data_IF_954200982048
#
_entry.id   IF_954200982048
#
_cell.length_a   1.000
_cell.length_b   1.000
_cell.length_c   1.000
_cell.angle_alpha   90.00
_cell.angle_beta   90.00
_cell.angle_gamma   90.00
#
_symmetry.space_group_name_H-M   'P 1'
#
loop_
_entity.id
_entity.type
_entity.pdbx_description
1 polymer ?
#
# COMPACT_ATOMS: atom_id res chain seq x y z
N UNK A 1 -55.55 -43.21 -39.74
CA UNK A 1 -53.91 -43.59 -39.54
C UNK A 1 -53.80 -42.15 -38.66
N UNK A 2 -53.53 -41.90 -37.66
CA UNK A 2 -53.77 -40.36 -36.48
C UNK A 2 -52.65 -39.69 -36.83
N UNK A 3 -52.53 -38.44 -36.66
CA UNK A 3 -51.38 -37.65 -36.78
C UNK A 3 -50.36 -37.74 -35.34
N UNK A 4 -49.98 -38.47 -34.79
CA UNK A 4 -49.29 -38.69 -33.94
C UNK A 4 -47.70 -38.00 -34.36
N UNK A 5 -47.20 -38.00 -35.31
CA UNK A 5 -46.16 -37.53 -35.94
C UNK A 5 -45.76 -36.39 -35.84
N UNK A 6 -47.01 -34.89 -36.28
CA UNK A 6 -46.61 -33.86 -36.17
C UNK A 6 -46.19 -33.35 -34.29
N UNK A 7 -47.04 -34.50 -33.67
CA UNK A 7 -47.24 -34.15 -31.79
C UNK A 7 -45.66 -34.02 -31.08
N UNK A 8 -45.24 -35.53 -31.76
CA UNK A 8 -44.04 -35.65 -31.89
C UNK A 8 -42.86 -35.03 -31.79
N UNK A 9 -42.78 -34.19 -33.10
CA UNK A 9 -42.42 -33.30 -34.29
C UNK A 9 -42.35 -32.11 -33.27
N UNK A 10 -43.54 -31.51 -32.55
CA UNK A 10 -43.35 -30.44 -31.85
C UNK A 10 -42.96 -30.35 -30.43
N UNK A 11 -42.67 -31.78 -30.02
CA UNK A 11 -42.25 -31.56 -28.52
C UNK A 11 -40.45 -31.81 -28.74
N UNK A 12 -39.98 -32.67 -30.05
CA UNK A 12 -38.58 -32.74 -30.30
C UNK A 12 -38.05 -31.30 -30.67
N UNK A 13 -39.02 -29.73 -30.55
CA UNK A 13 -38.67 -28.60 -30.78
C UNK A 13 -38.59 -27.85 -29.57
N UNK A 14 -39.35 -27.62 -28.66
CA UNK A 14 -39.62 -27.29 -27.11
C UNK A 14 -38.51 -27.48 -26.10
N UNK A 15 -37.00 -28.63 -26.76
CA UNK A 15 -35.67 -28.93 -26.01
C UNK A 15 -35.10 -28.07 -26.57
N UNK A 16 -35.48 -26.38 -26.15
CA UNK A 16 -34.51 -25.61 -26.26
C UNK A 16 -33.21 -25.90 -24.76
N UNK A 17 -31.61 -26.09 -25.06
CA UNK A 17 -30.98 -26.16 -24.24
C UNK A 17 -31.24 -24.73 -23.26
N UNK A 18 -32.19 -24.51 -22.29
CA UNK A 18 -31.86 -23.67 -21.30
C UNK A 18 -30.30 -23.53 -21.02
N UNK A 19 -29.43 -22.58 -21.44
CA UNK A 19 -28.34 -22.44 -20.92
C UNK A 19 -28.58 -21.49 -19.72
N UNK A 20 -28.26 -22.70 -19.08
CA UNK A 20 -28.12 -22.27 -17.59
C UNK A 20 -27.27 -20.67 -17.16
N UNK A 21 -27.90 -19.34 -17.35
CA UNK A 21 -27.07 -18.19 -16.76
C UNK A 21 -26.29 -18.28 -15.67
N UNK A 22 -24.99 -18.90 -16.13
CA UNK A 22 -24.20 -19.02 -14.86
C UNK A 22 -24.15 -17.08 -14.07
N UNK A 23 -24.34 -17.47 -12.92
CA UNK A 23 -24.75 -16.15 -11.98
C UNK A 23 -23.54 -15.67 -11.84
N UNK A 24 -23.10 -14.74 -11.72
CA UNK A 24 -22.04 -13.83 -11.69
C UNK A 24 -21.47 -14.13 -10.47
N UNK A 25 -19.95 -14.75 -10.48
CA UNK A 25 -19.76 -15.20 -8.88
C UNK A 25 -18.89 -14.09 -8.80
N UNK A 26 -18.92 -13.16 -7.57
CA UNK A 26 -18.95 -12.36 -7.01
C UNK A 26 -17.67 -12.41 -5.43
N UNK A 27 -16.73 -11.97 -4.97
CA UNK A 27 -16.10 -12.15 -4.23
C UNK A 27 -15.41 -10.64 -3.32
N UNK A 28 -15.34 -10.93 -2.18
CA UNK A 28 -14.45 -10.03 -1.60
C UNK A 28 -13.57 -10.08 -0.67
N UNK A 29 -12.25 -8.72 -0.59
CA UNK A 29 -10.96 -8.84 -0.22
C UNK A 29 -11.50 -7.72 0.58
N UNK A 30 -10.14 -7.63 1.86
CA UNK A 30 -10.41 -6.33 2.56
C UNK A 30 -8.49 -6.32 2.61
N UNK A 31 -8.16 -5.73 2.01
CA UNK A 31 -6.59 -5.15 1.50
C UNK A 31 -5.69 -4.89 3.25
N UNK A 32 -6.27 -4.13 3.93
CA UNK A 32 -5.41 -3.73 5.10
C UNK A 32 -5.39 -5.25 5.88
N UNK A 33 -6.20 -5.81 6.21
CA UNK A 33 -6.40 -6.78 6.83
C UNK A 33 -4.90 -7.92 6.61
N UNK A 34 -5.44 -8.51 5.05
CA UNK A 34 -4.27 -8.98 4.33
C UNK A 34 -2.88 -8.39 4.43
N UNK A 35 -2.75 -7.19 3.86
CA UNK A 35 -1.57 -6.52 4.33
C UNK A 35 -0.60 -6.40 5.67
N UNK A 36 -1.70 -6.43 6.99
CA UNK A 36 -1.50 -6.39 8.02
C UNK A 36 -0.82 -8.00 8.54
N UNK A 37 -1.28 -8.92 7.78
CA UNK A 37 -0.59 -10.13 8.38
C UNK A 37 0.11 -10.67 7.53
N UNK A 38 1.01 -9.77 6.83
CA UNK A 38 2.20 -10.01 5.73
C UNK A 38 3.17 -9.56 6.62
N UNK A 39 4.49 -10.34 6.78
CA UNK A 39 5.72 -10.05 7.85
C UNK A 39 6.41 -9.13 7.19
N UNK A 40 6.31 -9.20 5.67
CA UNK A 40 7.19 -8.03 4.78
C UNK A 40 6.64 -6.33 4.62
N UNK A 41 5.22 -6.56 4.94
CA UNK A 41 4.56 -5.23 4.93
C UNK A 41 4.62 -4.70 6.56
N UNK A 42 4.60 -5.81 7.79
CA UNK A 42 4.91 -4.90 9.02
C UNK A 42 6.33 -4.63 8.97
N UNK A 43 7.31 -4.66 8.59
CA UNK A 43 9.02 -4.33 8.73
C UNK A 43 8.99 -2.91 8.04
N UNK A 44 8.57 -3.32 6.63
CA UNK A 44 8.63 -2.13 5.72
C UNK A 44 7.70 -1.03 5.89
N UNK A 45 6.32 -1.39 6.67
CA UNK A 45 5.76 -0.10 7.91
C UNK A 45 6.38 0.36 8.64
N UNK A 46 7.19 -0.90 9.83
CA UNK A 46 8.08 -0.25 11.00
C UNK A 46 8.85 0.71 10.37
N UNK A 47 9.79 0.49 9.26
CA UNK A 47 11.07 1.26 8.71
C UNK A 47 10.50 2.09 8.04
N UNK A 48 9.26 2.51 7.32
CA UNK A 48 8.40 3.94 7.11
C UNK A 48 8.35 4.88 8.38
N UNK A 49 8.24 3.70 9.51
CA UNK A 49 7.54 5.08 10.52
C UNK A 49 8.84 5.26 11.20
N UNK A 50 9.93 4.75 11.21
CA UNK A 50 11.19 4.81 11.88
C UNK A 50 12.07 6.46 11.52
N UNK A 51 11.64 6.25 9.91
CA UNK A 51 12.36 7.32 8.76
C UNK A 51 11.81 8.24 9.03
N UNK A 52 10.56 8.33 9.16
CA UNK A 52 9.28 9.97 9.61
C UNK A 52 9.45 9.84 11.38
N UNK A 53 10.00 9.44 12.00
CA UNK A 53 10.42 9.98 13.36
C UNK A 53 11.79 10.61 13.13
N UNK A 54 12.49 9.94 12.42
CA UNK A 54 13.60 10.85 12.23
C UNK A 54 13.84 11.95 11.24
N UNK A 55 13.02 12.50 10.87
CA UNK A 55 12.79 13.44 9.83
C UNK A 55 12.02 14.58 10.81
N UNK A 56 10.93 14.08 11.62
CA UNK A 56 10.21 14.87 12.97
C UNK A 56 11.05 15.50 13.28
N UNK A 57 12.45 14.56 14.01
CA UNK A 57 13.33 14.98 14.53
C UNK A 57 14.54 15.95 14.22
N UNK A 58 14.74 15.75 13.16
CA UNK A 58 15.60 16.38 12.25
C UNK A 58 14.78 18.04 12.20
N UNK A 59 14.22 18.21 11.82
CA UNK A 59 12.77 19.41 11.85
C UNK A 59 12.80 20.02 13.30
N UNK A 60 12.78 19.30 14.19
CA UNK A 60 12.49 19.87 15.28
C UNK A 60 13.73 20.52 15.92
N UNK A 61 14.97 20.17 15.72
CA UNK A 61 16.00 20.21 16.07
C UNK A 61 16.46 21.71 15.35
N UNK A 62 15.71 21.70 13.94
CA UNK A 62 16.16 23.15 13.50
C UNK A 62 15.30 24.31 13.60
N UNK A 63 13.83 23.59 14.49
CA UNK A 63 13.06 24.88 14.66
C UNK A 63 14.03 25.64 15.84
N UNK A 64 14.40 24.16 16.44
CA UNK A 64 14.97 25.08 18.62
C UNK A 64 16.50 25.68 17.98
N UNK A 65 17.13 25.44 16.72
CA UNK A 65 18.17 26.31 16.50
C UNK A 65 17.92 27.83 16.51
N UNK A 66 16.58 27.34 15.09
CA UNK A 66 16.29 28.94 14.87
C UNK A 66 15.63 29.90 15.62
N UNK A 67 14.99 29.09 16.92
CA UNK A 67 14.18 29.51 18.07
C UNK A 67 16.13 30.36 18.75
N UNK A 68 16.78 29.61 19.24
CA UNK A 68 18.04 29.99 19.72
C UNK A 68 18.84 31.37 18.95
N UNK A 69 18.43 31.51 17.49
CA UNK A 69 18.86 31.97 16.57
C UNK A 69 18.50 33.54 17.31
N UNK A 70 17.22 33.38 17.12
CA UNK A 70 16.17 34.97 17.14
C UNK A 70 15.97 35.16 18.95
N UNK A 71 16.50 34.18 19.62
CA UNK A 71 16.46 35.17 21.22
C UNK A 71 17.78 35.11 21.21
N UNK A 72 18.67 34.73 20.97
CA UNK A 72 20.60 35.47 20.90
C UNK A 72 20.37 36.97 20.30
N UNK A 73 19.90 37.48 19.37
CA UNK A 73 19.88 38.41 18.41
C UNK A 73 18.52 39.06 19.93
N UNK A 74 17.71 38.73 20.20
CA UNK A 74 16.88 39.37 21.01
C UNK A 74 17.73 40.20 21.90
N UNK A 75 18.24 39.60 22.79
CA UNK A 75 19.27 39.66 24.08
C UNK A 75 20.57 40.33 23.46
N UNK A 76 20.96 40.30 22.61
CA UNK A 76 22.32 41.10 22.72
C UNK A 76 21.67 42.41 21.00
N UNK A 77 20.45 42.81 20.98
CA UNK A 77 20.29 43.69 20.37
C UNK A 77 20.73 45.00 20.27
N UNK A 78 20.65 45.37 21.80
CA UNK A 78 20.84 46.76 22.59
C UNK A 78 22.46 46.60 22.47
N UNK A 79 23.35 46.14 22.04
CA UNK A 79 24.88 45.95 21.70
C UNK A 79 25.26 45.64 20.67
N UNK A 80 24.33 45.92 19.36
CA UNK A 80 24.78 45.79 18.17
C UNK A 80 24.66 47.08 17.38
N UNK A 81 25.42 47.38 16.14
CA UNK A 81 24.79 48.42 15.26
C UNK A 81 24.06 47.74 14.60
N UNK A 82 23.02 48.77 13.63
CA UNK A 82 21.76 48.89 12.81
C UNK A 82 22.49 47.70 12.00
N UNK A 83 23.50 47.97 11.34
CA UNK A 83 23.83 47.39 10.07
C UNK A 83 24.27 45.50 10.55
N UNK A 84 24.58 45.28 11.89
CA UNK A 84 24.81 44.24 12.21
C UNK A 84 23.41 43.36 12.97
N UNK A 85 22.47 44.24 13.15
CA UNK A 85 21.46 43.83 13.49
C UNK A 85 20.75 42.87 11.93
N UNK A 86 20.71 43.87 11.00
CA UNK A 86 19.71 43.81 9.85
C UNK A 86 20.68 42.59 9.26
N UNK A 87 22.14 42.30 9.26
CA UNK A 87 22.68 41.19 8.74
C UNK A 87 22.27 39.95 9.74
N UNK A 88 22.18 40.10 10.81
CA UNK A 88 21.53 39.24 11.78
C UNK A 88 20.09 38.55 11.57
N UNK A 89 19.07 39.77 10.86
CA UNK A 89 17.74 39.37 11.22
C UNK A 89 17.86 38.29 9.56
N UNK A 90 18.74 39.14 8.16
CA UNK A 90 18.58 38.09 6.76
C UNK A 90 18.93 37.04 7.15
N UNK A 91 19.90 36.33 8.31
CA UNK A 91 20.82 35.26 8.34
C UNK A 91 19.34 34.46 9.07
N UNK A 92 19.01 35.02 10.07
CA UNK A 92 17.78 34.35 10.82
C UNK A 92 16.32 33.96 9.46
N UNK A 93 16.57 35.26 8.51
CA UNK A 93 15.27 34.82 8.12
C UNK A 93 15.50 33.47 6.90
N UNK A 94 16.76 33.75 6.27
CA UNK A 94 17.05 32.60 5.24
C UNK A 94 16.94 30.99 6.03
N UNK A 95 17.50 31.25 6.96
CA UNK A 95 17.64 29.52 8.16
C UNK A 95 16.01 29.41 8.22
N UNK A 96 14.91 29.95 8.83
CA UNK A 96 13.80 29.99 8.83
C UNK A 96 13.25 29.29 7.19
N UNK A 97 13.73 29.61 6.31
CA UNK A 97 13.64 29.71 5.01
C UNK A 97 14.17 28.16 4.55
N UNK A 98 15.07 27.52 5.05
CA UNK A 98 15.81 26.52 5.06
C UNK A 98 14.43 25.34 5.68
N UNK A 99 14.52 25.87 7.28
CA UNK A 99 13.58 25.20 8.00
C UNK A 99 12.07 24.60 7.62
N UNK A 100 11.86 25.52 6.82
CA UNK A 100 10.30 25.37 5.87
C UNK A 100 10.33 24.31 4.90
N UNK A 101 11.45 25.21 3.59
CA UNK A 101 11.52 23.83 2.66
C UNK A 101 11.92 22.49 3.00
N UNK A 102 12.66 22.45 4.51
CA UNK A 102 13.01 21.01 5.02
C UNK A 102 12.03 20.26 5.23
N UNK A 103 10.74 21.10 6.09
CA UNK A 103 9.25 20.58 5.94
C UNK A 103 8.92 20.12 5.24
N UNK A 104 8.76 21.17 3.76
CA UNK A 104 8.00 20.62 2.48
C UNK A 104 8.85 19.46 2.05
N UNK A 105 10.48 19.66 1.62
CA UNK A 105 10.43 18.23 1.46
C UNK A 105 10.04 16.95 1.85
N UNK A 106 10.64 16.91 3.13
CA UNK A 106 9.74 15.38 3.78
C UNK A 106 8.49 16.05 3.98
N UNK A 107 7.63 16.44 3.99
CA UNK A 107 6.10 16.12 4.18
C UNK A 107 5.24 17.04 3.28
N UNK A 108 5.95 17.28 2.17
CA UNK A 108 4.92 17.88 1.37
C UNK A 108 4.35 17.33 0.60
N UNK A 109 3.06 17.55 -0.63
CA UNK A 109 2.65 16.76 -1.34
C UNK A 109 3.16 15.70 -2.44
N UNK A 110 4.47 16.52 -2.73
CA UNK A 110 5.36 15.26 -3.46
C UNK A 110 6.62 14.85 -2.62
N UNK A 111 6.73 14.97 -0.94
CA UNK A 111 7.35 15.09 -0.22
C UNK A 111 7.75 13.56 -0.61
N UNK A 112 9.38 13.08 0.45
CA UNK A 112 9.88 12.00 0.91
C UNK A 112 8.97 11.34 1.14
N UNK A 113 8.15 11.51 2.18
CA UNK A 113 7.34 10.66 2.96
C UNK A 113 6.72 9.63 1.75
N UNK A 114 5.92 10.08 1.12
CA UNK A 114 4.83 9.79 0.28
C UNK A 114 6.41 8.65 -0.71
N UNK A 115 7.15 9.37 -1.28
CA UNK A 115 7.51 8.95 -1.86
C UNK A 115 8.51 7.06 -1.60
N UNK A 116 8.97 7.62 -0.22
CA UNK A 116 9.46 6.02 0.84
C UNK A 116 8.31 5.43 0.52
N UNK A 117 6.69 5.62 1.01
CA UNK A 117 5.67 5.20 1.50
C UNK A 117 5.58 4.16 0.33
N UNK A 118 5.45 4.62 -0.92
CA UNK A 118 5.81 4.24 -2.56
C UNK A 118 6.25 2.77 -2.76
N UNK A 119 8.02 3.13 -2.49
CA UNK A 119 8.97 2.82 -2.69
C UNK A 119 8.97 1.39 -1.72
N UNK A 120 8.08 1.60 -0.83
CA UNK A 120 8.35 0.70 0.23
C UNK A 120 7.01 -0.44 0.47
N UNK A 121 6.25 0.28 0.05
CA UNK A 121 4.67 -0.53 0.60
C UNK A 121 3.88 -0.93 -1.16
N UNK A 122 4.43 -0.52 -2.24
CA UNK A 122 3.65 -0.66 -3.38
C UNK A 122 4.04 -1.76 -3.84
N UNK A 123 5.26 -2.29 -3.70
CA UNK A 123 5.24 -3.33 -4.23
C UNK A 123 5.10 -4.71 -3.73
N UNK A 124 4.47 -4.86 -2.15
CA UNK A 124 3.51 -5.54 -1.10
C UNK A 124 2.51 -5.50 -2.16
N UNK A 125 2.13 -4.33 -1.99
CA UNK A 125 0.34 -4.36 -2.59
C UNK A 125 0.49 -4.89 -4.07
N UNK A 126 1.26 -4.82 -5.12
CA UNK A 126 0.94 -5.67 -6.05
C UNK A 126 0.99 -6.82 -6.14
N UNK A 127 1.96 -7.53 -5.52
CA UNK A 127 2.17 -9.05 -5.04
C UNK A 127 1.11 -9.28 -4.31
N UNK A 128 0.13 -8.86 -3.87
CA UNK A 128 -1.27 -9.02 -3.05
C UNK A 128 -2.02 -9.08 -4.46
N UNK A 129 -2.34 -7.80 -5.47
CA UNK A 129 -3.10 -7.63 -6.32
C UNK A 129 -2.60 -8.81 -7.34
N UNK A 130 -1.13 -9.50 -7.40
CA UNK A 130 -0.92 -10.46 -8.41
C UNK A 130 -1.82 -11.72 -7.98
N UNK A 131 -1.43 -12.14 -7.01
CA UNK A 131 -2.66 -13.41 -5.70
C UNK A 131 -3.81 -13.24 -6.49
N UNK A 132 -4.45 -12.05 -5.76
CA UNK A 132 -5.74 -11.65 -6.28
C UNK A 132 -6.27 -12.50 -7.55
N UNK A 133 -5.85 -11.70 -8.67
CA UNK A 133 -5.54 -11.76 -9.70
C UNK A 133 -5.78 -13.15 -10.33
N UNK A 134 -4.58 -13.87 -9.59
CA UNK A 134 -4.57 -15.27 -10.07
C UNK A 134 -5.47 -16.32 -9.31
N UNK A 135 -5.80 -15.94 -8.61
CA UNK A 135 -6.85 -16.87 -7.43
C UNK A 135 -8.58 -16.72 -8.51
N UNK A 136 -8.42 -15.57 -9.10
CA UNK A 136 -9.44 -14.78 -9.54
C UNK A 136 -9.73 -15.76 -10.88
N UNK A 137 -8.54 -15.96 -11.66
CA UNK A 137 -8.94 -16.90 -12.64
C UNK A 137 -8.85 -18.48 -12.54
N UNK A 138 -8.29 -18.48 -11.47
CA UNK A 138 -8.17 -20.48 -10.99
C UNK A 138 -9.39 -20.57 -10.54
N UNK A 139 -10.35 -19.62 -10.03
CA UNK A 139 -11.92 -20.01 -9.41
C UNK A 139 -12.85 -19.33 -9.68
N UNK A 140 -12.10 -18.78 -11.34
CA UNK A 140 -13.74 -18.68 -12.23
C UNK A 140 -14.27 -17.30 -11.49
N UNK A 141 -13.62 -16.19 -10.30
CA UNK A 141 -14.60 -15.14 -10.27
C UNK A 141 -14.64 -13.96 -11.22
N UNK A 142 -15.93 -13.55 -11.60
CA UNK A 142 -16.20 -12.57 -12.52
C UNK A 142 -15.81 -10.82 -11.44
N UNK A 143 -16.05 -10.68 -10.46
CA UNK A 143 -15.73 -9.72 -9.55
C UNK A 143 -15.09 -9.95 -8.64
N UNK A 144 -14.04 -9.33 -7.83
CA UNK A 144 -13.53 -9.45 -6.77
C UNK A 144 -13.33 -7.47 -6.34
N UNK A 145 -13.75 -7.53 -5.19
CA UNK A 145 -13.85 -6.04 -4.49
C UNK A 145 -13.25 -6.05 -3.41
N UNK A 146 -12.61 -4.57 -3.30
CA UNK A 146 -11.25 -4.44 -1.85
C UNK A 146 -12.68 -3.43 -1.14
N UNK A 147 -12.65 -4.46 0.08
CA UNK A 147 -13.64 -3.48 0.94
C UNK A 147 -12.90 -2.17 2.15
N UNK A 148 -11.69 -2.61 1.77
CA UNK A 148 -10.96 -1.32 2.32
C UNK A 148 -10.67 -0.23 1.44
N UNK A 149 -11.13 -0.33 0.09
CA UNK A 149 -11.22 1.16 -0.81
C UNK A 149 -12.22 2.01 0.01
N UNK A 150 -12.55 3.18 -0.89
CA UNK A 150 -13.56 3.89 -0.87
C UNK A 150 -14.94 3.57 -0.91
N UNK A 151 -14.72 2.06 -1.59
CA UNK A 151 -16.24 1.36 -1.94
C UNK A 151 -17.25 0.92 -0.56
N UNK A 152 -18.05 1.75 -0.72
CA UNK A 152 -19.03 1.40 0.42
C UNK A 152 -19.42 0.38 0.40
N UNK A 153 -19.43 -0.84 1.04
CA UNK A 153 -19.94 -2.05 0.64
C UNK A 153 -20.81 -1.87 2.71
N UNK A 154 -21.97 -1.95 1.86
CA UNK A 154 -23.29 -2.10 3.42
C UNK A 154 -23.30 -3.04 3.89
N UNK A 155 -23.55 -4.07 3.27
CA UNK A 155 -23.51 -5.45 3.78
C UNK A 155 -22.95 -6.58 2.55
N UNK A 156 -21.91 -7.85 3.43
CA UNK A 156 -21.65 -8.93 2.74
C UNK A 156 -21.61 -9.99 3.57
N UNK A 157 -21.85 -10.94 3.16
CA UNK A 157 -21.93 -12.36 3.37
C UNK A 157 -20.49 -13.16 3.45
N UNK A 158 -19.69 -13.35 4.85
CA UNK A 158 -18.79 -13.76 4.70
C UNK A 158 -18.34 -15.31 4.05
N UNK A 159 -19.59 -15.94 3.34
CA UNK A 159 -19.21 -16.77 2.44
C UNK A 159 -18.30 -16.28 0.83
N UNK A 160 -18.22 -14.59 0.97
CA UNK A 160 -17.70 -14.18 0.02
C UNK A 160 -16.50 -13.54 0.27
N UNK A 161 -16.18 -13.99 1.31
CA UNK A 161 -14.69 -13.18 1.90
C UNK A 161 -13.20 -13.92 1.51
N UNK A 162 -12.68 -13.68 0.17
CA UNK A 162 -11.62 -14.68 -0.11
C UNK A 162 -10.04 -14.27 0.54
N UNK A 163 -10.13 -13.15 1.40
CA UNK A 163 -8.92 -12.74 2.23
C UNK A 163 -7.90 -13.86 2.80
N UNK A 164 -8.79 -14.71 3.52
CA UNK A 164 -7.95 -15.26 3.87
C UNK A 164 -7.58 -16.74 3.16
N UNK A 165 -7.99 -16.92 1.82
CA UNK A 165 -7.57 -17.64 0.99
C UNK A 165 -5.89 -16.70 -0.02
N UNK A 166 -6.18 -15.27 -0.02
CA UNK A 166 -5.28 -14.47 -0.54
C UNK A 166 -4.00 -14.81 0.37
N UNK A 167 -4.01 -14.68 1.93
CA UNK A 167 -3.76 -14.87 2.80
C UNK A 167 -2.84 -16.42 2.86
N UNK A 168 -3.11 -16.87 2.50
CA UNK A 168 -2.36 -18.43 2.78
C UNK A 168 -1.60 -18.84 1.07
N UNK A 169 -1.96 -17.72 0.38
CA UNK A 169 -1.39 -18.43 -1.14
C UNK A 169 -0.02 -17.43 -0.75
N UNK A 170 -0.31 -15.92 -0.49
CA UNK A 170 0.80 -15.41 -0.10
C UNK A 170 1.96 -16.10 0.80
N UNK A 171 1.50 -16.48 2.24
CA UNK A 171 2.18 -16.94 3.18
C UNK A 171 3.08 -18.69 2.17
N UNK A 172 2.21 -19.49 1.39
CA UNK A 172 2.67 -20.60 0.65
C UNK A 172 3.84 -19.99 -0.19
N UNK A 173 3.65 -19.11 -0.84
CA UNK A 173 4.98 -18.71 -1.85
C UNK A 173 5.97 -17.78 -1.35
N UNK A 174 6.04 -17.38 -0.47
CA UNK A 174 6.95 -16.59 0.48
C UNK A 174 8.07 -17.97 1.42
N UNK A 175 6.82 -19.03 1.44
CA UNK A 175 7.53 -19.97 2.28
C UNK A 175 8.62 -20.83 1.01
N UNK A 176 7.95 -20.67 0.20
CA UNK A 176 8.90 -21.27 -1.54
C UNK A 176 9.81 -21.08 -1.69
N UNK A 177 9.65 -19.68 -1.67
CA UNK A 177 10.60 -19.06 -2.32
C UNK A 177 11.97 -18.53 -1.12
N UNK A 178 11.70 -18.55 0.10
CA UNK A 178 12.53 -18.73 1.07
C UNK A 178 13.05 -19.77 1.45
N UNK A 179 12.76 -21.22 0.59
CA UNK A 179 13.09 -22.67 0.61
C UNK A 179 14.14 -22.87 -0.56
N UNK A 180 13.72 -22.34 -1.54
CA UNK A 180 14.56 -21.97 -3.16
C UNK A 180 15.79 -21.41 -2.45
N UNK A 181 16.05 -19.59 -1.91
CA UNK A 181 16.89 -19.25 -1.99
C UNK A 181 18.13 -20.01 -0.94
N UNK A 182 17.55 -21.01 0.30
CA UNK A 182 18.47 -21.66 1.12
C UNK A 182 18.78 -22.38 0.27
N UNK A 183 18.31 -23.17 -0.42
CA UNK A 183 19.05 -24.01 -1.59
C UNK A 183 19.85 -23.97 -2.08
N UNK A 184 19.75 -22.60 -2.79
CA UNK A 184 20.47 -21.84 -3.98
C UNK A 184 21.83 -21.51 -2.98
N UNK A 185 21.68 -21.04 -1.89
CA UNK A 185 22.89 -20.88 -1.31
C UNK A 185 23.80 -21.86 -0.48
N UNK A 186 22.78 -22.55 -0.54
CA UNK A 186 23.72 -24.19 0.31
C UNK A 186 24.28 -24.63 -1.10
N UNK A 187 23.66 -24.75 -2.05
CA UNK A 187 24.74 -25.13 -3.78
C UNK A 187 25.96 -24.51 -3.81
N UNK A 188 25.90 -22.92 -3.67
CA UNK A 188 27.66 -21.81 -3.73
C UNK A 188 28.57 -22.84 -2.74
N UNK A 189 27.75 -23.30 -1.38
CA UNK A 189 28.70 -23.47 -0.71
C UNK A 189 29.15 -24.88 -1.18
N UNK A 190 28.42 -25.56 -1.68
CA UNK A 190 29.48 -26.94 -1.82
C UNK A 190 30.49 -26.69 -3.49
N UNK A 191 30.01 -25.87 -3.96
CA UNK A 191 30.95 -25.60 -5.26
C UNK A 191 32.15 -24.63 -4.93
N UNK A 192 32.40 -24.29 -3.96
CA UNK A 192 33.31 -23.56 -3.40
C UNK A 192 34.01 -23.94 -2.24
#
# INVERSE_FOLDING_TARGET
MRPLIPFLLLCLLAVNPVEAQRGARVGYIDMDIILENISEYKKASLLLDQRIEEWKKEIELKKIELKQLQDQLNAERVLLTPELIADRELEIKDFAGEVVNLQEKRFGPRGDRITQRTLLLKPIQDQVLTVVRTIAREKKYDYIFDRSADIVMLYSSKNYDISDLVLKRINSQQKLKARKEKLKALKEKIDN
#
